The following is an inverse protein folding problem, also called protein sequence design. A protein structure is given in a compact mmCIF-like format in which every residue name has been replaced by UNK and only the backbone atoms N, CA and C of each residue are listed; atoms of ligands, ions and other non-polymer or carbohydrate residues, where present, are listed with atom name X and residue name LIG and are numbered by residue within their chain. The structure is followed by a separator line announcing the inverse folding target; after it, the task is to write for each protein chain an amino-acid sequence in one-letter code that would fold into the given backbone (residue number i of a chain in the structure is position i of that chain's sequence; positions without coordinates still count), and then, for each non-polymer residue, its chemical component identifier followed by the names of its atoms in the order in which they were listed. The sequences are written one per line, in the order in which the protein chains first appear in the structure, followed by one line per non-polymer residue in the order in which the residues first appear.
data_IF_703049472645
#
_entry.id   IF_703049472645
#
_cell.length_a   1.000
_cell.length_b   1.000
_cell.length_c   1.000
_cell.angle_alpha   90.00
_cell.angle_beta   90.00
_cell.angle_gamma   90.00
#
_symmetry.space_group_name_H-M   'P 1'
#
loop_
_entity.id
_entity.type
_entity.pdbx_description
1 polymer ?
#
# COMPACT_ATOMS: atom_id res chain seq x y z
N UNK A 1 43.75 0.57 -24.92
CA UNK A 1 42.33 0.22 -24.90
C UNK A 1 41.64 1.33 -23.98
N UNK A 2 40.59 1.92 -24.86
CA UNK A 2 39.96 3.06 -24.32
C UNK A 2 38.23 2.47 -23.70
N UNK A 3 38.18 2.57 -22.32
CA UNK A 3 36.90 2.28 -21.88
C UNK A 3 36.20 3.35 -22.08
N UNK A 4 35.38 3.68 -23.14
CA UNK A 4 34.38 5.20 -22.58
C UNK A 4 33.42 5.37 -23.25
N UNK A 5 32.43 4.16 -23.99
CA UNK A 5 31.34 4.01 -24.78
C UNK A 5 30.45 3.28 -24.30
N UNK A 6 30.63 3.46 -22.74
CA UNK A 6 29.28 3.09 -21.86
C UNK A 6 28.13 4.11 -21.24
N UNK A 7 28.10 5.54 -21.62
CA UNK A 7 26.53 5.85 -21.34
C UNK A 7 26.28 6.56 -22.42
N UNK A 8 25.45 5.51 -23.47
CA UNK A 8 24.69 6.01 -23.85
C UNK A 8 23.15 5.99 -23.98
N UNK A 9 22.39 6.70 -23.70
CA UNK A 9 21.06 6.79 -23.90
C UNK A 9 20.06 6.61 -22.76
N UNK A 10 20.00 7.21 -21.58
CA UNK A 10 19.28 8.26 -20.76
C UNK A 10 18.79 9.24 -21.02
N UNK A 11 18.38 10.21 -21.98
CA UNK A 11 18.19 11.10 -22.57
C UNK A 11 16.58 11.80 -22.01
N UNK A 12 16.90 12.09 -20.90
CA UNK A 12 15.82 13.27 -21.14
C UNK A 12 14.37 12.98 -20.99
N UNK A 13 13.73 12.28 -19.70
CA UNK A 13 12.43 12.53 -19.68
C UNK A 13 12.40 13.46 -17.92
N UNK A 14 12.66 14.83 -18.61
CA UNK A 14 12.38 15.77 -17.27
C UNK A 14 10.75 15.49 -17.11
N UNK A 15 9.98 14.55 -16.16
CA UNK A 15 8.81 14.39 -15.49
C UNK A 15 8.76 15.81 -14.45
N UNK A 16 8.17 16.74 -14.74
CA UNK A 16 7.41 17.22 -13.87
C UNK A 16 7.85 17.20 -12.53
N UNK A 17 8.47 17.72 -11.34
CA UNK A 17 8.93 16.75 -10.14
C UNK A 17 7.61 16.87 -9.49
N UNK A 18 6.54 18.11 -9.28
CA UNK A 18 5.49 17.59 -8.72
C UNK A 18 4.58 16.47 -8.86
N UNK A 19 4.65 15.71 -10.45
CA UNK A 19 3.84 14.99 -10.74
C UNK A 19 4.47 13.41 -9.90
N UNK A 20 6.00 13.46 -9.78
CA UNK A 20 6.48 12.63 -9.38
C UNK A 20 6.48 12.56 -7.88
N UNK A 21 6.01 13.59 -7.20
CA UNK A 21 5.25 13.77 -5.81
C UNK A 21 3.59 13.66 -5.90
N UNK A 22 3.30 13.73 -6.30
CA UNK A 22 1.45 13.96 -6.90
C UNK A 22 1.51 11.54 -6.94
N UNK A 23 2.38 11.56 -8.19
CA UNK A 23 2.53 10.06 -7.92
C UNK A 23 3.01 9.27 -6.93
N UNK A 24 3.60 9.33 -6.54
CA UNK A 24 4.05 8.94 -4.51
C UNK A 24 3.10 9.02 -3.86
N UNK A 25 2.67 10.26 -3.44
CA UNK A 25 1.63 10.48 -2.51
C UNK A 25 0.25 9.58 -2.99
N UNK A 26 -0.24 9.71 -4.38
CA UNK A 26 -0.96 8.59 -4.50
C UNK A 26 -1.18 7.11 -4.64
N UNK A 27 0.03 7.02 -4.67
CA UNK A 27 1.15 5.39 -4.58
C UNK A 27 1.33 4.84 -2.35
N UNK A 28 1.23 5.92 -1.97
CA UNK A 28 0.83 5.95 -0.50
C UNK A 28 0.02 5.82 -0.04
N UNK A 29 -1.27 6.96 -0.33
CA UNK A 29 -2.14 6.64 0.11
C UNK A 29 -3.16 5.60 -0.65
N UNK A 30 -3.11 5.22 -1.82
CA UNK A 30 -3.57 3.73 -1.80
C UNK A 30 -3.71 2.68 -1.55
N UNK A 31 -1.91 2.71 -0.93
CA UNK A 31 -1.46 1.09 0.14
C UNK A 31 -2.00 1.27 1.10
N UNK A 32 -2.56 2.64 2.11
CA UNK A 32 -2.68 2.39 3.48
C UNK A 32 -3.71 2.54 2.95
N UNK A 33 -4.68 3.10 1.77
CA UNK A 33 -6.40 2.95 1.90
C UNK A 33 -6.89 1.47 1.83
N UNK A 34 -6.01 0.84 1.20
CA UNK A 34 -6.20 -0.72 1.46
C UNK A 34 -6.64 -1.56 2.33
N UNK A 35 -5.34 -1.31 3.36
CA UNK A 35 -4.86 -1.43 4.41
C UNK A 35 -5.92 -1.11 5.77
N UNK A 36 -6.65 0.35 5.39
CA UNK A 36 -7.42 0.81 6.34
C UNK A 36 -8.66 0.06 6.14
N UNK A 37 -8.97 -0.41 5.21
CA UNK A 37 -9.93 -0.66 4.47
C UNK A 37 -10.66 -2.32 4.85
N UNK A 38 -9.45 -2.67 4.51
CA UNK A 38 -9.30 -4.04 4.93
C UNK A 38 -9.83 -4.42 6.87
N UNK A 39 -8.83 -3.35 7.55
CA UNK A 39 -8.84 -3.40 9.04
C UNK A 39 -10.30 -2.97 9.24
N UNK A 40 -10.98 -1.97 8.31
CA UNK A 40 -12.80 -1.58 8.86
C UNK A 40 -13.48 -2.88 9.07
N UNK A 41 -13.24 -3.52 7.04
CA UNK A 41 -14.27 -4.75 6.98
C UNK A 41 -14.06 -5.68 8.02
N UNK A 42 -12.40 -5.89 8.40
CA UNK A 42 -12.26 -7.30 9.51
C UNK A 42 -13.19 -7.20 10.61
N UNK A 43 -13.67 -6.05 11.31
CA UNK A 43 -14.00 -5.52 12.43
C UNK A 43 -15.76 -6.19 11.87
N UNK A 44 -16.15 -5.68 11.05
CA UNK A 44 -17.70 -6.32 10.52
C UNK A 44 -17.38 -8.15 10.18
N UNK A 45 -16.16 -8.28 9.87
CA UNK A 45 -16.42 -9.98 8.98
C UNK A 45 -16.28 -10.85 10.56
N UNK A 46 -15.40 -10.28 11.49
CA UNK A 46 -15.13 -11.04 13.40
C UNK A 46 -16.42 -10.92 13.58
N UNK A 47 -17.20 -10.06 13.51
CA UNK A 47 -18.45 -10.26 14.30
C UNK A 47 -19.69 -11.32 13.75
N UNK A 48 -19.15 -10.86 12.31
CA UNK A 48 -20.44 -12.33 11.68
C UNK A 48 -20.05 -13.37 11.53
N UNK A 49 -18.38 -13.82 11.45
CA UNK A 49 -18.41 -15.15 10.82
C UNK A 49 -17.67 -15.75 12.33
N UNK A 50 -16.94 -14.99 13.61
CA UNK A 50 -16.39 -15.07 14.57
C UNK A 50 -17.23 -14.50 15.85
N UNK A 51 -18.70 -14.82 15.76
CA UNK A 51 -19.32 -13.73 17.26
C UNK A 51 -18.43 -14.81 18.41
N UNK A 52 -18.03 -13.49 19.28
CA UNK A 52 -17.63 -14.03 20.51
C UNK A 52 -18.03 -12.84 21.56
N UNK A 53 -18.16 -13.36 22.77
CA UNK A 53 -18.63 -12.36 23.29
C UNK A 53 -18.33 -10.87 23.46
N UNK A 54 -17.09 -10.70 22.88
CA UNK A 54 -16.37 -9.09 23.02
C UNK A 54 -15.80 -9.22 22.00
N UNK A 55 -16.26 -8.25 21.49
CA UNK A 55 -15.74 -7.35 20.04
C UNK A 55 -14.10 -7.90 19.67
N UNK A 56 -13.22 -6.78 20.48
CA UNK A 56 -11.58 -7.39 20.21
C UNK A 56 -11.61 -9.05 20.68
N UNK A 57 -11.96 -9.75 20.96
CA UNK A 57 -11.83 -11.20 20.92
C UNK A 57 -12.10 -11.97 18.86
N UNK A 58 -13.38 -11.35 18.85
CA UNK A 58 -13.77 -11.56 17.49
C UNK A 58 -12.98 -11.30 16.78
N UNK A 59 -12.21 -10.01 16.40
CA UNK A 59 -11.65 -9.08 15.64
C UNK A 59 -9.93 -9.88 15.85
N UNK A 60 -9.57 -9.76 17.20
CA UNK A 60 -8.33 -10.89 17.02
C UNK A 60 -8.27 -12.82 16.50
N UNK A 61 -9.60 -13.02 16.66
CA UNK A 61 -9.43 -14.59 16.08
C UNK A 61 -9.47 -14.40 14.31
N UNK A 62 -10.39 -13.10 13.46
CA UNK A 62 -10.69 -13.04 12.50
C UNK A 62 -9.51 -12.89 11.82
N UNK A 63 -7.98 -11.56 12.43
CA UNK A 63 -6.81 -11.65 12.22
C UNK A 63 -5.61 -12.15 12.26
N UNK A 64 -6.09 -13.61 13.35
CA UNK A 64 -4.68 -13.95 13.88
C UNK A 64 -5.29 -15.61 13.89
N UNK A 65 -5.38 -16.28 12.99
CA UNK A 65 -5.97 -17.47 12.27
C UNK A 65 -5.33 -17.90 10.95
#
# INVERSE_FOLDING_TARGET
MNVSSQQAGAVGATTPTWRVVVAASIGNALEWFDLVVYGFFAATISKLFFPSGNETVSLMIALGT
#
